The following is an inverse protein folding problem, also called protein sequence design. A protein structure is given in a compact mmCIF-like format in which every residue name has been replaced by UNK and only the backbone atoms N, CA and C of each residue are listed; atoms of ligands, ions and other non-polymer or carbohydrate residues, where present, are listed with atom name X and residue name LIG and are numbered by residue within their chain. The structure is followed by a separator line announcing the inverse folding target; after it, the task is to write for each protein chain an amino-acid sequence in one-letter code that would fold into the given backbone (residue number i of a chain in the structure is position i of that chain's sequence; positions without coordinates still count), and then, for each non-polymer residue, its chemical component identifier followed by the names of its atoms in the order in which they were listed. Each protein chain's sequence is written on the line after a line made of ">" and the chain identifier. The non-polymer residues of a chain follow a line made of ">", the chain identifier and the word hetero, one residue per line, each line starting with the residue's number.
data_IF_022944970362
#
_entry.id   IF_022944970362
#
_cell.length_a   1.000
_cell.length_b   1.000
_cell.length_c   1.000
_cell.angle_alpha   90.00
_cell.angle_beta   90.00
_cell.angle_gamma   90.00
#
_symmetry.space_group_name_H-M   'P 1'
#
loop_
_entity.id
_entity.type
_entity.pdbx_description
1 polymer ?
#
# COMPACT_ATOMS: atom_id res chain seq x y z
N UNK A 1 40.83 17.59 -8.94
CA UNK A 1 40.23 16.05 -9.44
C UNK A 1 39.97 15.75 -7.84
N UNK A 2 40.71 16.75 -6.69
CA UNK A 2 40.33 16.69 -4.97
C UNK A 2 39.13 17.10 -4.65
N UNK A 3 39.22 18.80 -5.28
CA UNK A 3 38.12 19.44 -5.09
C UNK A 3 36.75 18.60 -5.37
N UNK A 4 36.86 17.63 -6.41
CA UNK A 4 35.80 16.73 -6.85
C UNK A 4 35.35 15.70 -5.64
N UNK A 5 36.39 15.15 -5.60
CA UNK A 5 35.95 14.08 -3.97
C UNK A 5 35.64 14.38 -2.48
N UNK A 6 36.76 15.91 -2.38
CA UNK A 6 35.53 16.26 -1.09
C UNK A 6 33.86 17.29 -1.60
N UNK A 7 33.42 17.01 -2.64
CA UNK A 7 32.37 17.51 -2.63
C UNK A 7 31.27 16.11 -2.81
N UNK A 8 31.93 15.20 -3.24
CA UNK A 8 31.19 13.94 -3.55
C UNK A 8 31.35 13.33 -2.39
N UNK A 9 32.28 13.48 -1.18
CA UNK A 9 32.00 13.50 -0.08
C UNK A 9 31.14 14.05 1.05
N UNK A 10 31.07 15.65 0.96
CA UNK A 10 29.94 16.44 1.37
C UNK A 10 28.47 15.94 1.00
N UNK A 11 28.55 15.62 -0.02
CA UNK A 11 27.01 15.13 -0.66
C UNK A 11 26.47 13.84 0.13
N UNK A 12 27.58 12.90 0.25
CA UNK A 12 27.49 11.62 0.61
C UNK A 12 26.76 11.80 2.19
N UNK A 13 27.13 12.97 2.86
CA UNK A 13 27.24 13.40 4.34
C UNK A 13 25.36 14.01 3.93
N UNK A 14 25.05 14.76 3.19
CA UNK A 14 24.02 15.64 3.01
C UNK A 14 22.56 14.66 2.70
N UNK A 15 23.17 13.32 2.23
CA UNK A 15 22.41 12.40 1.98
C UNK A 15 22.01 11.32 3.23
N UNK A 16 23.39 11.11 4.14
CA UNK A 16 22.72 10.21 5.26
C UNK A 16 22.44 11.12 6.05
N UNK A 17 22.16 12.27 6.37
CA UNK A 17 21.53 13.24 6.85
C UNK A 17 20.47 13.71 6.89
N UNK A 18 19.78 13.34 5.37
CA UNK A 18 18.78 13.11 4.89
C UNK A 18 17.27 12.10 5.57
N UNK A 19 18.17 11.50 5.94
CA UNK A 19 17.92 9.52 7.03
C UNK A 19 17.12 10.25 8.11
N UNK A 20 17.56 11.16 8.48
CA UNK A 20 17.62 11.47 10.35
C UNK A 20 16.99 12.33 10.54
N UNK A 21 17.19 12.80 11.86
CA UNK A 21 15.42 13.69 12.67
C UNK A 21 16.28 15.29 12.48
N UNK A 22 17.81 15.09 12.20
CA UNK A 22 18.59 15.98 11.81
C UNK A 22 18.17 17.56 10.58
N UNK A 23 16.82 16.85 9.86
CA UNK A 23 16.24 17.06 7.94
C UNK A 23 14.94 18.78 9.16
N UNK A 24 15.23 18.70 10.44
CA UNK A 24 14.22 19.18 11.07
C UNK A 24 15.04 20.70 11.04
N UNK A 25 16.00 21.05 11.36
CA UNK A 25 17.10 21.90 11.12
C UNK A 25 16.96 22.62 9.57
N UNK A 26 16.31 22.11 8.58
CA UNK A 26 16.73 22.57 7.58
C UNK A 26 15.50 23.22 7.17
N UNK A 27 16.02 24.55 6.71
CA UNK A 27 15.37 25.68 6.24
C UNK A 27 14.69 25.74 4.43
N UNK A 28 14.05 26.39 3.94
CA UNK A 28 13.43 26.12 2.57
C UNK A 28 14.76 26.35 1.67
N UNK A 29 15.67 27.30 1.93
CA UNK A 29 16.97 27.63 1.27
C UNK A 29 17.75 26.12 1.48
N UNK A 30 17.95 25.94 2.26
CA UNK A 30 18.62 24.91 2.80
C UNK A 30 18.94 23.25 1.58
N UNK A 31 16.74 23.26 1.35
CA UNK A 31 16.64 22.08 0.98
C UNK A 31 16.76 22.38 -1.00
N UNK A 32 16.63 24.12 -0.82
CA UNK A 32 17.01 23.64 -2.49
C UNK A 32 18.35 23.65 -3.16
N UNK A 33 19.41 24.23 -2.30
CA UNK A 33 20.52 24.13 -2.43
C UNK A 33 21.08 22.59 -2.81
N UNK A 34 20.52 21.67 -1.81
CA UNK A 34 20.87 20.42 -1.36
C UNK A 34 20.35 19.77 -2.87
N UNK A 35 19.28 20.37 -3.54
CA UNK A 35 18.80 19.41 -4.35
C UNK A 35 19.38 20.49 -5.85
N UNK A 36 20.26 21.59 -5.82
CA UNK A 36 20.94 22.07 -6.59
C UNK A 36 21.80 21.45 -6.92
N UNK A 37 22.40 21.19 -5.56
CA UNK A 37 23.79 19.88 -5.44
C UNK A 37 23.79 19.32 -6.16
N UNK A 38 22.51 18.20 -5.82
CA UNK A 38 22.35 16.78 -6.49
C UNK A 38 22.39 17.25 -8.10
N UNK A 39 21.69 18.21 -8.48
CA UNK A 39 21.48 18.18 -9.94
C UNK A 39 22.79 18.27 -10.39
N UNK A 40 23.63 19.28 -9.79
CA UNK A 40 25.12 19.38 -10.30
C UNK A 40 25.67 18.09 -10.29
N UNK A 41 25.61 17.04 -8.87
CA UNK A 41 26.43 15.75 -9.92
C UNK A 41 25.87 15.33 -10.48
N UNK A 42 24.76 15.59 -10.83
CA UNK A 42 23.90 14.36 -11.88
C UNK A 42 24.79 15.22 -13.10
N UNK A 43 24.72 16.46 -13.33
CA UNK A 43 25.29 16.88 -14.70
C UNK A 43 27.04 16.53 -15.11
N UNK A 44 27.43 16.24 -13.67
CA UNK A 44 29.30 15.77 -13.46
C UNK A 44 29.17 14.32 -14.16
N UNK A 45 28.05 13.74 -13.38
CA UNK A 45 28.01 12.45 -13.91
C UNK A 45 28.04 12.21 -15.57
N UNK A 46 26.54 13.10 -16.19
CA UNK A 46 26.16 13.01 -17.28
C UNK A 46 27.92 13.36 -18.05
N UNK A 47 28.73 14.35 -18.01
CA UNK A 47 30.09 14.76 -18.60
C UNK A 47 31.13 13.70 -18.63
N UNK A 48 31.26 13.13 -17.51
CA UNK A 48 31.97 12.20 -17.30
C UNK A 48 32.04 10.76 -17.26
N UNK A 49 30.24 10.55 -17.57
CA UNK A 49 29.91 8.84 -17.82
C UNK A 49 30.25 8.55 -19.26
N UNK A 50 30.60 9.56 -20.23
CA UNK A 50 31.01 9.31 -21.45
C UNK A 50 32.83 8.64 -21.77
N UNK A 51 33.45 9.59 -20.75
CA UNK A 51 34.75 9.59 -20.34
C UNK A 51 35.33 7.70 -19.63
N UNK A 52 35.45 6.86 -20.22
CA UNK A 52 35.80 6.11 -19.49
C UNK A 52 37.16 5.83 -18.36
N UNK A 53 38.34 6.47 -18.92
CA UNK A 53 39.58 6.80 -18.22
C UNK A 53 39.29 7.62 -16.88
N UNK A 54 38.58 9.21 -17.21
CA UNK A 54 38.13 9.52 -15.94
C UNK A 54 37.41 9.20 -15.00
N UNK A 55 35.90 8.54 -15.55
CA UNK A 55 35.19 7.07 -15.08
C UNK A 55 36.14 6.50 -14.00
N UNK A 56 37.17 5.58 -14.85
CA UNK A 56 37.81 4.42 -13.81
C UNK A 56 38.95 4.98 -12.71
N UNK A 57 39.52 6.02 -12.95
CA UNK A 57 39.83 6.46 -12.18
C UNK A 57 39.48 7.52 -10.94
N UNK A 58 37.85 7.92 -11.06
CA UNK A 58 37.52 8.70 -9.63
C UNK A 58 36.59 6.99 -8.96
N UNK A 59 36.13 5.82 -9.52
CA UNK A 59 35.77 4.69 -9.33
C UNK A 59 37.02 4.22 -8.25
N UNK A 60 38.15 3.98 -8.69
CA UNK A 60 39.45 3.41 -7.94
C UNK A 60 39.35 4.43 -6.58
N UNK A 61 39.61 5.91 -7.10
CA UNK A 61 39.82 6.96 -6.18
C UNK A 61 38.73 6.87 -5.10
N UNK A 62 37.39 6.55 -5.21
CA UNK A 62 36.06 6.26 -4.89
C UNK A 62 36.06 5.48 -3.44
N UNK A 63 36.79 3.94 -4.07
CA UNK A 63 37.20 2.55 -3.31
C UNK A 63 38.22 3.02 -2.29
N UNK A 64 38.97 3.65 -3.02
CA UNK A 64 40.17 3.63 -2.20
C UNK A 64 39.82 4.20 -0.50
N UNK A 65 39.37 5.69 -0.93
CA UNK A 65 38.62 6.51 -0.12
C UNK A 65 37.85 6.45 1.16
N UNK A 66 36.37 4.90 0.99
CA UNK A 66 35.18 4.57 1.51
C UNK A 66 35.92 3.23 2.22
N UNK A 67 36.76 2.15 0.90
CA UNK A 67 37.10 1.39 1.99
C UNK A 67 36.14 0.27 0.94
N UNK A 68 36.51 -0.80 1.28
CA UNK A 68 35.63 -1.98 0.04
C UNK A 68 34.32 -2.33 0.93
N UNK A 69 33.94 -1.72 1.94
CA UNK A 69 32.49 -1.97 2.69
C UNK A 69 31.63 -0.64 1.98
N UNK A 70 32.18 -0.19 1.52
CA UNK A 70 31.55 1.42 0.75
C UNK A 70 31.00 2.86 2.38
N UNK A 71 30.58 3.96 1.74
CA UNK A 71 30.42 4.43 2.48
C UNK A 71 28.55 3.84 3.35
N UNK A 72 29.02 3.49 4.46
CA UNK A 72 27.96 3.05 5.72
C UNK A 72 26.58 3.64 5.05
N UNK A 73 26.05 4.85 4.87
CA UNK A 73 24.52 5.33 4.27
C UNK A 73 24.73 6.45 3.37
N UNK A 74 25.19 5.95 2.11
CA UNK A 74 25.24 7.15 1.03
C UNK A 74 25.09 6.15 -0.32
N UNK A 75 25.96 7.54 -1.23
CA UNK A 75 26.30 6.76 -2.37
C UNK A 75 27.45 5.97 -2.64
N UNK A 76 26.55 4.47 -2.77
CA UNK A 76 27.52 3.52 -3.22
C UNK A 76 28.55 3.19 -4.34
N UNK A 77 28.17 3.40 -5.49
CA UNK A 77 28.73 3.74 -6.49
C UNK A 77 28.91 5.41 -7.71
N UNK A 78 30.08 5.32 -8.16
CA UNK A 78 29.80 6.46 -9.19
C UNK A 78 28.31 6.69 -9.86
N UNK A 79 27.69 5.04 -10.25
CA UNK A 79 26.39 5.15 -11.13
C UNK A 79 25.36 5.18 -10.14
N UNK A 80 25.24 5.33 -8.29
CA UNK A 80 24.60 6.02 -7.71
C UNK A 80 24.66 8.00 -8.05
N UNK A 81 25.74 8.63 -8.03
CA UNK A 81 25.71 9.92 -8.83
C UNK A 81 24.74 10.49 -9.58
N UNK A 82 24.01 9.15 -10.67
CA UNK A 82 23.58 9.85 -12.13
C UNK A 82 21.76 9.35 -11.43
N UNK A 83 21.96 9.12 -10.22
CA UNK A 83 20.36 8.99 -8.95
C UNK A 83 20.39 9.52 -7.93
N UNK A 84 21.67 10.89 -7.37
CA UNK A 84 22.04 11.47 -5.95
C UNK A 84 20.34 12.47 -6.00
N UNK A 85 20.01 12.89 -6.90
CA UNK A 85 18.78 13.73 -6.68
C UNK A 85 17.37 12.94 -6.67
N UNK A 86 17.12 12.51 -7.15
CA UNK A 86 16.01 11.18 -6.91
C UNK A 86 16.33 10.74 -5.11
N UNK A 87 17.36 10.01 -5.02
CA UNK A 87 17.71 9.35 -3.65
C UNK A 87 17.49 10.60 -2.52
N UNK A 88 17.95 11.58 -2.55
CA UNK A 88 18.15 13.05 -2.02
C UNK A 88 16.16 13.24 -1.89
N UNK A 89 15.63 13.08 -3.29
CA UNK A 89 14.13 13.41 -3.16
C UNK A 89 13.07 12.81 -2.26
N UNK A 90 13.76 11.54 -2.26
CA UNK A 90 12.64 10.74 -1.83
C UNK A 90 13.45 10.12 -0.34
N UNK A 91 14.29 10.76 -0.28
CA UNK A 91 14.82 10.57 1.53
C UNK A 91 14.22 11.60 2.21
N UNK A 92 14.21 13.06 1.46
CA UNK A 92 13.53 14.42 2.06
C UNK A 92 12.08 13.91 2.02
N UNK A 93 11.19 13.47 1.48
CA UNK A 93 10.12 13.09 0.96
C UNK A 93 9.51 12.23 2.12
N UNK A 94 9.86 11.08 2.28
CA UNK A 94 9.59 10.00 3.68
C UNK A 94 10.47 10.73 4.98
N UNK A 95 10.92 11.50 5.14
CA UNK A 95 11.02 12.10 6.21
C UNK A 95 10.06 12.76 7.13
N UNK A 96 9.41 12.35 8.23
CA UNK A 96 9.04 13.21 8.99
C UNK A 96 9.19 14.22 9.94
N UNK A 97 10.48 14.20 9.93
CA UNK A 97 10.89 15.52 10.85
C UNK A 97 11.00 16.56 9.62
N UNK A 98 11.17 16.49 8.87
CA UNK A 98 11.00 17.76 7.36
C UNK A 98 9.79 19.13 8.11
N UNK A 99 10.43 19.81 8.31
CA UNK A 99 9.33 21.27 8.51
C UNK A 99 8.70 21.82 7.36
N UNK A 100 7.59 22.04 7.70
CA UNK A 100 6.16 22.47 6.79
C UNK A 100 6.98 23.29 5.85
N UNK A 101 7.65 24.54 6.26
CA UNK A 101 8.13 25.39 4.95
C UNK A 101 9.50 24.76 4.36
N UNK A 102 10.05 23.77 4.96
CA UNK A 102 10.94 23.16 4.35
C UNK A 102 10.63 22.26 2.95
N UNK A 103 8.98 21.31 3.56
CA UNK A 103 8.53 20.44 2.79
C UNK A 103 8.09 21.06 1.54
N UNK A 104 7.05 22.09 2.21
CA UNK A 104 6.70 23.24 1.02
C UNK A 104 7.77 23.85 -0.07
N UNK A 105 8.82 23.72 -0.13
CA UNK A 105 10.06 24.26 -1.09
C UNK A 105 10.28 23.18 -1.84
N UNK A 106 10.32 22.00 -0.88
CA UNK A 106 10.63 20.80 -1.87
C UNK A 106 10.07 20.67 -2.58
N UNK A 107 8.64 20.45 -2.58
CA UNK A 107 7.64 20.29 -3.65
C UNK A 107 7.54 21.44 -4.61
N UNK A 108 7.80 22.56 -4.12
CA UNK A 108 7.88 23.15 -5.05
C UNK A 108 8.75 23.76 -6.11
N UNK A 109 10.00 23.38 -5.71
CA UNK A 109 11.13 22.42 -6.73
C UNK A 109 11.34 21.18 -7.37
N UNK A 110 10.33 20.15 -7.04
CA UNK A 110 9.98 19.04 -7.35
C UNK A 110 8.82 19.09 -8.62
N UNK A 111 7.63 19.71 -8.50
CA UNK A 111 6.66 20.34 -9.06
C UNK A 111 6.86 22.07 -9.34
N UNK A 112 7.84 22.60 -10.33
CA UNK A 112 7.68 24.01 -10.65
C UNK A 112 6.77 23.91 -11.59
N UNK A 113 5.55 24.94 -11.64
CA UNK A 113 4.50 24.97 -12.50
C UNK A 113 4.71 25.12 -13.57
N UNK A 114 3.92 25.46 -14.49
CA UNK A 114 4.18 25.63 -16.01
C UNK A 114 4.96 26.67 -16.92
N UNK A 115 5.45 27.32 -16.07
CA UNK A 115 6.20 28.30 -16.06
C UNK A 115 7.75 28.43 -16.68
N UNK A 116 8.42 27.61 -16.05
CA UNK A 116 9.79 26.72 -16.52
C UNK A 116 10.42 25.91 -17.13
N UNK A 117 10.87 25.78 -18.09
CA UNK A 117 11.14 24.52 -19.45
C UNK A 117 12.96 24.15 -18.90
N UNK A 118 12.99 24.21 -17.83
CA UNK A 118 13.76 23.14 -17.25
C UNK A 118 13.56 21.83 -17.46
N UNK A 119 14.55 21.22 -19.14
CA UNK A 119 14.58 19.37 -19.13
C UNK A 119 14.59 18.99 -18.26
N UNK A 120 15.64 19.79 -17.30
CA UNK A 120 16.18 18.53 -16.17
C UNK A 120 15.44 18.08 -14.92
N UNK A 121 14.14 19.11 -14.74
CA UNK A 121 13.13 19.28 -13.71
C UNK A 121 12.05 18.39 -14.24
N UNK A 122 12.10 18.53 -15.49
CA UNK A 122 10.88 17.68 -16.25
C UNK A 122 11.33 15.96 -16.39
N UNK A 123 12.24 15.67 -16.52
CA UNK A 123 13.45 14.50 -16.44
C UNK A 123 13.25 13.72 -14.84
N UNK A 124 13.34 14.86 -14.32
CA UNK A 124 13.22 14.50 -12.59
C UNK A 124 11.86 13.92 -12.24
N UNK A 125 10.91 14.94 -12.84
CA UNK A 125 9.94 14.86 -12.56
C UNK A 125 8.81 12.99 -12.86
N UNK A 126 9.21 12.71 -14.35
CA UNK A 126 9.05 11.90 -14.59
C UNK A 126 9.41 10.56 -14.27
N UNK A 127 11.21 10.78 -13.67
CA UNK A 127 11.49 9.68 -12.84
C UNK A 127 10.94 9.41 -11.52
N UNK A 128 10.27 10.35 -10.86
CA UNK A 128 9.96 10.47 -9.46
C UNK A 128 8.32 9.97 -9.37
N UNK A 129 7.51 10.26 -10.86
CA UNK A 129 6.52 9.09 -11.10
C UNK A 129 6.54 8.17 -11.44
N UNK A 130 7.35 7.43 -11.93
CA UNK A 130 8.30 6.04 -12.41
C UNK A 130 8.57 5.54 -10.65
N UNK A 131 9.19 6.06 -10.12
CA UNK A 131 9.33 5.49 -8.82
C UNK A 131 8.35 5.67 -7.83
N UNK A 132 7.17 6.54 -7.88
CA UNK A 132 6.07 6.41 -7.32
C UNK A 132 4.96 5.13 -7.64
N UNK A 133 5.27 4.66 -8.93
CA UNK A 133 4.26 3.75 -9.73
C UNK A 133 5.11 2.60 -9.07
N UNK A 134 6.80 2.41 -9.49
CA UNK A 134 7.18 1.47 -9.10
C UNK A 134 7.46 0.83 -7.53
N UNK A 135 7.23 1.87 -6.68
CA UNK A 135 7.01 1.68 -5.03
C UNK A 135 5.45 0.88 -5.35
N UNK A 136 4.17 1.79 -5.82
CA UNK A 136 3.02 1.33 -5.45
C UNK A 136 3.33 -0.09 -5.91
N UNK A 137 3.39 -0.33 -7.30
CA UNK A 137 3.86 -2.19 -7.55
C UNK A 137 4.66 -2.57 -7.12
N UNK A 138 5.48 -2.54 -5.75
CA UNK A 138 5.76 -3.36 -4.56
C UNK A 138 5.30 -3.80 -3.91
N UNK A 139 4.14 -2.71 -3.23
CA UNK A 139 3.22 -2.92 -1.95
C UNK A 139 2.12 -3.90 -2.27
N UNK A 140 1.22 -4.24 -3.42
CA UNK A 140 0.61 -5.53 -3.34
C UNK A 140 -0.56 -5.03 -4.23
N UNK A 141 -1.63 -5.74 -4.44
CA UNK A 141 -1.95 -5.98 -5.85
C UNK A 141 -3.32 -5.51 -5.64
N UNK A 142 -3.95 -4.55 -6.80
CA UNK A 142 -5.40 -4.41 -7.15
C UNK A 142 -6.31 -3.31 -6.55
N UNK A 143 -6.03 -2.82 -5.38
CA UNK A 143 -6.43 -1.66 -4.54
C UNK A 143 -6.21 -0.88 -4.09
N UNK A 144 -4.74 -1.41 -3.65
CA UNK A 144 -3.69 -0.03 -3.26
C UNK A 144 -3.21 0.50 -4.25
N UNK A 145 -3.54 0.48 -5.51
CA UNK A 145 -2.87 1.66 -6.31
C UNK A 145 -2.92 2.69 -6.66
N UNK A 146 -4.66 3.19 -5.82
CA UNK A 146 -4.99 4.76 -5.65
C UNK A 146 -3.65 5.47 -4.36
N UNK A 147 -3.02 6.05 -4.69
CA UNK A 147 -1.91 6.48 -3.48
C UNK A 147 -3.38 7.88 -2.55
N UNK A 148 -4.53 8.08 -2.81
CA UNK A 148 -4.87 9.14 -2.70
C UNK A 148 -6.29 8.21 -1.55
N UNK A 149 -6.53 6.85 -1.91
CA UNK A 149 -7.06 6.13 -0.77
C UNK A 149 -6.23 5.72 -0.01
N UNK A 150 -4.75 5.64 0.11
CA UNK A 150 -3.61 5.58 0.71
C UNK A 150 -3.68 6.19 1.81
N UNK A 151 -3.74 7.71 0.92
CA UNK A 151 -3.60 8.78 2.18
C UNK A 151 -5.16 9.32 2.88
N UNK A 152 -5.88 8.78 2.49
CA UNK A 152 -7.44 9.15 2.71
C UNK A 152 -7.59 7.93 3.84
N UNK A 153 -6.95 6.74 4.04
CA UNK A 153 -7.14 5.68 4.97
C UNK A 153 -6.14 6.22 5.66
N UNK A 154 -4.95 6.76 6.08
CA UNK A 154 -4.13 7.79 7.41
C UNK A 154 -4.79 8.59 7.52
N UNK A 155 -4.83 9.32 6.83
CA UNK A 155 -6.01 10.41 7.17
C UNK A 155 -7.14 10.34 7.96
N UNK A 156 -7.66 8.92 7.99
CA UNK A 156 -9.26 8.42 8.47
C UNK A 156 -8.60 7.87 9.76
N UNK A 157 -7.54 6.82 9.96
CA UNK A 157 -6.73 6.52 10.74
C UNK A 157 -6.49 7.51 12.10
N UNK A 158 -5.71 8.29 11.43
CA UNK A 158 -5.25 9.79 12.37
C UNK A 158 -6.79 10.33 12.74
N UNK A 159 -7.84 10.83 12.35
CA UNK A 159 -8.72 11.15 12.61
C UNK A 159 -9.68 10.73 13.66
N UNK A 160 -9.01 8.85 13.72
CA UNK A 160 -10.24 8.35 14.46
C UNK A 160 -9.19 8.61 16.28
N UNK A 161 -8.18 8.26 15.88
CA UNK A 161 -7.01 8.81 17.39
C UNK A 161 -7.52 10.27 18.01
N UNK A 162 -7.80 10.98 17.30
CA UNK A 162 -7.88 12.50 17.76
C UNK A 162 -9.58 12.55 18.02
N UNK A 163 -10.81 11.74 17.87
CA UNK A 163 -11.96 11.93 17.79
C UNK A 163 -12.17 11.27 19.15
N UNK A 164 -12.72 11.87 19.93
CA UNK A 164 -13.07 12.18 21.28
C UNK A 164 -14.68 10.75 21.17
N UNK A 165 -15.30 10.69 19.93
CA UNK A 165 -16.49 9.64 19.57
C UNK A 165 -16.31 8.77 18.42
N UNK A 166 -15.15 8.01 18.66
CA UNK A 166 -15.32 7.71 16.93
C UNK A 166 -16.62 6.81 16.40
N UNK A 167 -17.08 6.20 16.82
CA UNK A 167 -17.87 5.25 16.23
C UNK A 167 -19.76 6.26 15.69
N UNK A 168 -19.56 7.22 16.61
CA UNK A 168 -20.56 8.32 16.32
C UNK A 168 -20.17 8.88 15.00
N UNK A 169 -18.69 9.19 14.91
CA UNK A 169 -17.83 9.81 13.99
C UNK A 169 -18.04 9.17 12.34
N UNK A 170 -18.11 7.88 12.82
CA UNK A 170 -18.17 6.93 11.71
C UNK A 170 -19.02 6.77 11.13
N UNK A 171 -20.34 6.85 12.04
CA UNK A 171 -21.52 6.72 11.62
C UNK A 171 -22.04 8.03 10.88
N UNK A 172 -21.60 9.45 11.25
CA UNK A 172 -21.51 10.56 10.19
C UNK A 172 -21.21 10.45 8.84
N UNK A 173 -19.74 10.03 8.56
CA UNK A 173 -19.35 9.70 7.88
C UNK A 173 -20.18 8.72 7.07
N UNK A 174 -20.58 7.84 7.19
CA UNK A 174 -21.10 6.51 6.30
C UNK A 174 -22.48 7.05 5.35
N UNK A 175 -22.80 7.94 6.50
CA UNK A 175 -24.18 8.70 6.48
C UNK A 175 -24.23 10.31 4.92
N UNK A 176 -22.72 10.70 5.18
CA UNK A 176 -22.73 11.94 4.29
C UNK A 176 -21.62 11.66 3.20
N UNK A 177 -20.74 10.28 3.21
CA UNK A 177 -19.16 10.29 2.24
C UNK A 177 -20.50 9.18 1.04
N UNK A 178 -20.00 8.99 0.00
CA UNK A 178 -20.31 7.98 -0.63
C UNK A 178 -19.89 6.80 -0.40
N UNK A 179 -20.83 5.60 -0.21
CA UNK A 179 -21.10 4.46 0.31
C UNK A 179 -19.75 3.84 0.09
N UNK A 180 -19.28 3.10 -1.72
CA UNK A 180 -18.41 1.87 -2.54
C UNK A 180 -17.26 3.29 -2.10
N UNK A 181 -16.65 3.97 -1.93
CA UNK A 181 -15.36 5.11 -1.56
C UNK A 181 -15.07 5.01 0.02
N UNK A 182 -16.18 5.45 0.67
CA UNK A 182 -16.07 4.91 1.97
C UNK A 182 -15.09 3.58 2.61
N UNK A 183 -16.22 2.38 2.15
CA UNK A 183 -16.00 1.37 1.92
C UNK A 183 -14.15 0.72 1.40
N UNK A 184 -13.93 1.49 0.63
CA UNK A 184 -12.10 1.34 -0.24
C UNK A 184 -11.45 1.72 0.33
N UNK A 185 -11.76 2.54 1.47
CA UNK A 185 -10.56 4.00 2.37
C UNK A 185 -11.12 2.73 3.51
N UNK A 186 -12.14 2.38 4.00
CA UNK A 186 -11.94 1.58 5.24
C UNK A 186 -11.30 0.11 4.95
N UNK A 187 -11.56 -0.42 3.74
CA UNK A 187 -10.87 -1.43 3.21
C UNK A 187 -8.95 -1.12 3.32
N UNK A 188 -8.55 -0.15 3.16
CA UNK A 188 -7.18 0.09 2.75
C UNK A 188 -6.67 0.48 4.06
N UNK A 189 -7.36 1.24 5.05
CA UNK A 189 -7.16 1.41 6.52
C UNK A 189 -6.74 0.08 7.48
N UNK A 190 -7.56 -1.08 6.71
CA UNK A 190 -7.70 -2.67 7.75
C UNK A 190 -5.94 -3.45 6.86
N UNK A 191 -5.74 -2.72 5.98
CA UNK A 191 -4.73 -3.60 5.17
C UNK A 191 -3.72 -2.62 5.47
N UNK A 192 -3.59 -1.79 6.44
CA UNK A 192 -2.07 -1.09 6.62
C UNK A 192 -1.32 -1.37 7.57
N UNK A 193 0.31 -1.99 7.54
CA UNK A 193 0.91 -2.32 8.34
C UNK A 193 0.98 -2.37 9.57
N UNK A 194 0.46 -3.14 10.37
CA UNK A 194 0.59 -2.93 12.03
C UNK A 194 2.24 -2.13 12.98
N UNK A 195 3.09 -2.49 12.04
CA UNK A 195 4.50 -2.51 12.57
C UNK A 195 4.81 -0.99 12.67
N UNK A 196 4.49 -0.07 11.99
CA UNK A 196 4.68 1.12 12.13
C UNK A 196 3.89 2.06 12.87
N UNK A 197 3.30 1.79 13.51
CA UNK A 197 2.57 2.60 14.63
C UNK A 197 1.90 2.27 15.86
N UNK A 198 2.68 0.65 16.88
CA UNK A 198 2.16 0.42 17.58
C UNK A 198 1.33 -0.16 18.02
N UNK A 199 0.67 -1.06 18.89
CA UNK A 199 -0.95 -1.27 18.81
C UNK A 199 -2.17 -0.91 18.22
N UNK A 200 -2.17 -0.85 17.11
CA UNK A 200 -3.39 0.12 16.60
C UNK A 200 -4.67 -0.21 16.85
N UNK A 201 -4.76 0.53 18.48
CA UNK A 201 -6.39 0.54 18.82
C UNK A 201 -7.31 1.31 17.80
N UNK A 202 -6.85 2.46 16.71
CA UNK A 202 -7.64 2.32 15.65
C UNK A 202 -8.55 1.48 14.96
N UNK A 203 -7.43 0.60 14.79
CA UNK A 203 -7.82 -0.42 13.55
C UNK A 203 -8.74 -1.22 14.82
N UNK A 204 -8.56 -1.64 15.64
CA UNK A 204 -9.53 -2.29 16.53
C UNK A 204 -11.30 -1.65 17.06
N UNK A 205 -11.30 -0.12 16.68
CA UNK A 205 -12.30 0.72 16.74
C UNK A 205 -12.80 0.16 15.84
N UNK A 206 -12.21 0.89 14.46
CA UNK A 206 -12.14 0.45 13.14
C UNK A 206 -13.54 -1.49 12.61
N UNK A 207 -12.95 -2.37 13.64
CA UNK A 207 -13.35 -3.95 13.22
C UNK A 207 -14.60 -3.26 14.26
N UNK A 208 -14.13 -2.93 15.13
CA UNK A 208 -15.80 -3.27 16.22
C UNK A 208 -16.90 -2.24 15.84
N UNK A 209 -16.46 -1.50 14.97
CA UNK A 209 -17.68 -0.65 14.51
C UNK A 209 -18.36 -1.15 13.37
N UNK A 210 -17.37 -1.75 12.41
CA UNK A 210 -18.23 -2.37 11.45
C UNK A 210 -19.00 -3.89 11.43
N UNK A 211 -18.39 -4.70 12.90
CA UNK A 211 -19.05 -6.03 13.78
C UNK A 211 -20.52 -5.55 13.71
N UNK A 212 -20.57 -4.07 14.38
CA UNK A 212 -21.50 -3.82 15.55
C UNK A 212 -22.49 -3.23 14.00
N UNK A 213 -22.79 -3.05 12.97
CA UNK A 213 -23.25 -2.33 12.05
C UNK A 213 -23.37 -3.34 10.88
N UNK A 214 -24.52 -4.42 11.28
CA UNK A 214 -24.90 -5.54 9.97
C UNK A 214 -25.22 -4.72 8.58
N UNK A 215 -25.53 -3.57 8.33
CA UNK A 215 -25.71 -3.44 7.11
C UNK A 215 -24.45 -3.19 6.47
N UNK A 216 -23.35 -2.50 6.93
CA UNK A 216 -22.42 -1.71 7.05
C UNK A 216 -21.26 -2.51 6.32
N UNK A 217 -21.57 -4.29 7.27
CA UNK A 217 -20.75 -5.32 7.16
C UNK A 217 -20.92 -5.83 5.91
N UNK A 218 -22.35 -6.03 5.50
CA UNK A 218 -22.99 -6.64 4.70
C UNK A 218 -22.50 -5.77 3.33
N UNK A 219 -22.62 -4.55 3.17
CA UNK A 219 -21.91 -3.02 2.13
C UNK A 219 -20.83 -4.15 2.13
N UNK A 220 -19.64 -4.09 2.81
CA UNK A 220 -18.48 -4.27 2.54
C UNK A 220 -17.99 -5.19 2.65
N UNK A 221 -18.81 -6.58 2.87
CA UNK A 221 -18.46 -7.51 2.28
C UNK A 221 -18.65 -7.54 0.67
N UNK A 222 -19.40 -7.03 -0.02
CA UNK A 222 -19.51 -7.00 -1.22
C UNK A 222 -18.54 -6.59 -1.82
N UNK A 223 -17.42 -5.82 -1.27
CA UNK A 223 -16.00 -5.94 -1.63
C UNK A 223 -15.52 -6.81 -2.89
N UNK A 224 -14.27 -6.60 -3.63
CA UNK A 224 -13.85 -7.98 -4.29
C UNK A 224 -13.02 -8.84 -3.45
N UNK A 225 -13.28 -10.31 -3.53
CA UNK A 225 -12.98 -11.49 -3.00
C UNK A 225 -11.54 -11.56 -2.64
N UNK A 226 -10.33 -10.70 -3.35
CA UNK A 226 -8.73 -11.09 -2.84
C UNK A 226 -8.87 -9.70 -2.09
N UNK A 227 -9.58 -8.76 -2.19
CA UNK A 227 -9.35 -7.48 -0.48
C UNK A 227 -9.82 -7.83 0.34
N UNK A 228 -10.61 -9.05 0.20
CA UNK A 228 -11.69 -9.76 1.45
C UNK A 228 -11.06 -10.90 2.43
N UNK A 229 -10.26 -11.89 1.59
CA UNK A 229 -9.50 -12.22 2.09
C UNK A 229 -8.12 -12.17 2.52
N UNK A 230 -7.71 -11.04 2.28
CA UNK A 230 -6.45 -10.60 2.67
C UNK A 230 -6.69 -9.51 3.55
N UNK A 231 -8.15 -8.82 4.41
CA UNK A 231 -8.83 -8.86 5.23
C UNK A 231 -8.59 -9.41 7.07
N UNK A 232 -9.35 -10.64 5.91
CA UNK A 232 -9.91 -11.86 6.66
C UNK A 232 -8.45 -12.46 7.43
N UNK A 233 -7.43 -12.46 6.47
CA UNK A 233 -6.45 -13.31 7.23
C UNK A 233 -5.54 -12.31 8.16
N UNK A 234 -5.79 -10.94 8.31
CA UNK A 234 -5.11 -10.30 9.26
C UNK A 234 -6.25 -10.15 10.44
N UNK A 235 -7.43 -10.03 10.41
CA UNK A 235 -8.48 -9.92 11.34
C UNK A 235 -9.54 -10.89 11.62
N UNK A 236 -9.04 -11.84 12.54
CA UNK A 236 -9.92 -13.17 12.72
C UNK A 236 -11.57 -13.14 12.99
N UNK A 237 -11.77 -11.67 13.72
CA UNK A 237 -12.99 -11.43 13.79
C UNK A 237 -14.07 -10.89 12.93
N UNK A 238 -13.23 -9.92 11.58
CA UNK A 238 -14.19 -10.37 10.71
C UNK A 238 -13.87 -11.02 9.33
N UNK A 239 -13.34 -12.19 9.82
CA UNK A 239 -12.99 -13.58 9.06
C UNK A 239 -14.50 -14.00 9.30
N UNK A 240 -14.82 -14.51 10.88
CA UNK A 240 -16.36 -15.01 11.45
C UNK A 240 -16.96 -14.84 10.99
N UNK A 241 -17.17 -13.34 10.84
CA UNK A 241 -18.11 -12.47 10.75
C UNK A 241 -18.33 -13.12 9.18
N UNK A 242 -17.12 -12.56 8.42
CA UNK A 242 -17.48 -13.08 6.91
C UNK A 242 -18.15 -14.31 6.61
N UNK A 243 -17.19 -15.60 6.80
CA UNK A 243 -18.06 -16.83 6.53
C UNK A 243 -19.17 -16.82 7.16
N UNK A 244 -19.96 -16.74 8.40
CA UNK A 244 -21.06 -16.32 8.65
C UNK A 244 -21.86 -15.75 7.25
N UNK A 245 -21.93 -14.49 7.14
CA UNK A 245 -22.50 -14.01 5.91
C UNK A 245 -22.22 -14.94 4.41
N UNK A 246 -21.43 -15.19 4.12
CA UNK A 246 -21.22 -16.36 2.88
C UNK A 246 -21.83 -17.50 3.23
N UNK A 247 -22.03 -18.38 4.43
CA UNK A 247 -23.37 -19.62 4.71
C UNK A 247 -24.54 -19.09 4.72
N UNK A 248 -25.18 -17.62 5.36
CA UNK A 248 -25.91 -17.15 4.65
C UNK A 248 -26.53 -16.87 3.21
N UNK A 249 -25.46 -16.50 2.45
CA UNK A 249 -25.51 -16.56 1.25
C UNK A 249 -26.27 -17.70 0.30
N UNK A 250 -25.48 -18.25 0.75
CA UNK A 250 -25.37 -20.18 0.29
C UNK A 250 -26.53 -20.51 0.38
N UNK A 251 -27.32 -20.61 1.49
CA UNK A 251 -28.38 -21.05 2.15
C UNK A 251 -29.65 -20.48 1.09
N UNK A 252 -29.51 -19.20 0.94
CA UNK A 252 -30.41 -18.59 0.02
C UNK A 252 -30.67 -19.18 -1.57
N UNK A 253 -29.46 -20.36 -1.75
CA UNK A 253 -29.52 -20.19 -3.68
C UNK A 253 -30.39 -22.45 -3.22
N UNK A 254 -30.88 -22.13 -4.18
CA UNK A 254 -31.53 -23.45 -4.64
C UNK A 254 -31.09 -24.20 -6.26
N UNK A 255 -31.00 -25.32 -6.06
CA UNK A 255 -30.57 -25.85 -7.46
C UNK A 255 -31.35 -25.87 -8.01
N UNK A 256 -31.46 -25.31 -9.44
CA UNK A 256 -32.44 -24.94 -10.32
C UNK A 256 -32.13 -26.43 -11.90
N UNK A 257 -32.82 -27.36 -11.42
CA UNK A 257 -32.90 -29.06 -12.63
C UNK A 257 -32.74 -28.24 -14.12
N UNK A 258 -33.67 -27.21 -14.20
CA UNK A 258 -33.59 -26.61 -15.72
C UNK A 258 -32.04 -26.66 -15.93
N UNK A 259 -31.81 -25.60 -15.57
CA UNK A 259 -30.05 -24.75 -15.86
C UNK A 259 -28.88 -25.66 -15.40
N UNK A 260 -29.21 -26.42 -14.63
CA UNK A 260 -28.52 -27.89 -13.75
C UNK A 260 -27.32 -26.82 -12.87
N UNK A 261 -27.81 -25.70 -12.41
CA UNK A 261 -26.75 -24.90 -11.66
C UNK A 261 -27.26 -24.66 -10.18
N UNK A 262 -26.86 -23.90 -9.21
CA UNK A 262 -27.44 -22.83 -8.29
C UNK A 262 -27.83 -21.90 -8.51
N UNK A 263 -29.10 -21.22 -8.35
CA UNK A 263 -29.45 -19.66 -8.66
C UNK A 263 -30.52 -19.72 -7.43
N UNK A 264 -30.03 -18.11 -7.42
CA UNK A 264 -30.48 -17.32 -6.33
C UNK A 264 -32.08 -16.80 -6.55
N UNK A 265 -33.11 -17.12 -5.68
CA UNK A 265 -34.02 -16.23 -5.40
C UNK A 265 -34.88 -14.99 -6.23
N UNK A 266 -33.72 -14.45 -5.65
CA UNK A 266 -34.33 -12.83 -5.43
C UNK A 266 -32.71 -12.18 -6.28
N UNK A 267 -32.84 -10.99 -7.26
CA UNK A 267 -32.02 -10.72 -7.66
C UNK A 267 -30.64 -9.94 -7.49
N UNK A 268 -31.03 -9.54 -6.12
CA UNK A 268 -29.99 -8.71 -4.83
C UNK A 268 -29.35 -9.84 -4.45
N UNK A 269 -29.36 -10.94 -4.20
CA UNK A 269 -28.80 -12.11 -3.44
C UNK A 269 -27.67 -12.64 -4.77
N UNK A 270 -26.35 -12.87 -3.94
CA UNK A 270 -25.12 -13.37 -4.48
C UNK A 270 -25.59 -14.45 -5.76
N UNK A 271 -24.65 -13.88 -6.97
CA UNK A 271 -25.15 -15.43 -7.42
C UNK A 271 -23.92 -16.46 -7.15
N UNK A 272 -24.16 -18.09 -7.73
CA UNK A 272 -23.51 -18.85 -6.97
C UNK A 272 -21.91 -18.61 -7.68
N UNK A 273 -21.66 -18.10 -8.77
CA UNK A 273 -20.26 -17.74 -8.97
C UNK A 273 -19.38 -16.83 -8.30
N UNK A 274 -20.33 -16.00 -7.71
CA UNK A 274 -19.43 -14.89 -6.97
C UNK A 274 -19.53 -15.53 -5.62
N UNK A 275 -19.75 -16.36 -5.42
CA UNK A 275 -19.89 -17.65 -4.09
C UNK A 275 -18.90 -17.97 -3.96
N UNK A 276 -18.74 -18.87 -5.36
CA UNK A 276 -17.59 -19.78 -5.34
C UNK A 276 -16.34 -19.06 -5.46
N UNK A 277 -16.38 -17.68 -6.36
CA UNK A 277 -14.97 -17.17 -6.45
C UNK A 277 -14.46 -16.63 -5.00
N UNK A 278 -15.34 -16.14 -3.96
CA UNK A 278 -15.21 -16.22 -2.67
C UNK A 278 -14.45 -17.08 -1.93
N UNK A 279 -15.32 -18.77 -1.96
CA UNK A 279 -14.52 -19.80 -1.27
C UNK A 279 -13.38 -19.83 -1.64
N UNK A 280 -13.34 -19.58 -3.23
CA UNK A 280 -11.85 -20.04 -4.21
C UNK A 280 -10.58 -19.19 -3.39
N UNK A 281 -11.10 -18.02 -3.56
CA UNK A 281 -9.91 -17.22 -2.57
C UNK A 281 -9.93 -17.45 -1.60
N UNK A 282 -10.82 -17.69 -0.39
CA UNK A 282 -10.41 -17.94 0.77
C UNK A 282 -9.77 -19.33 1.15
N UNK A 283 -10.05 -20.12 0.19
CA UNK A 283 -9.36 -21.31 0.31
C UNK A 283 -7.65 -21.48 -0.46
N UNK A 284 -7.38 -20.27 -0.94
CA UNK A 284 -6.28 -20.25 -1.94
C UNK A 284 -5.28 -19.62 -0.58
N UNK A 285 -5.75 -19.14 0.55
CA UNK A 285 -5.14 -17.62 1.82
C UNK A 285 -4.37 -18.87 2.71
N UNK A 286 -3.27 -18.92 3.50
CA UNK A 286 -2.23 -19.12 3.84
C UNK A 286 -3.21 -19.89 5.63
N UNK A 287 -2.86 -21.07 5.66
CA UNK A 287 -3.26 -21.34 7.19
C UNK A 287 -3.46 -20.29 8.47
N UNK A 288 -4.15 -19.92 9.18
CA UNK A 288 -5.07 -20.77 9.70
C UNK A 288 -6.59 -20.61 8.85
N UNK A 289 -6.58 -19.45 7.52
CA UNK A 289 -7.61 -19.24 7.57
C UNK A 289 -8.82 -20.28 6.69
N UNK A 290 -7.70 -20.57 5.62
CA UNK A 290 -7.90 -21.97 4.94
C UNK A 290 -8.93 -23.32 5.60
N UNK A 291 -8.01 -23.63 6.66
CA UNK A 291 -8.51 -24.92 7.20
C UNK A 291 -10.02 -24.02 8.33
N UNK A 292 -10.02 -22.90 8.56
CA UNK A 292 -11.41 -22.51 9.22
C UNK A 292 -12.62 -22.60 7.94
N UNK A 293 -12.05 -22.18 7.02
CA UNK A 293 -13.04 -22.04 5.78
C UNK A 293 -13.54 -23.93 4.91
N UNK A 294 -12.75 -24.41 5.47
CA UNK A 294 -12.72 -25.84 4.56
C UNK A 294 -13.34 -26.82 5.94
N UNK A 295 -13.15 -26.71 7.06
CA UNK A 295 -13.90 -26.63 8.18
C UNK A 295 -15.23 -26.50 8.46
N UNK A 296 -15.73 -25.38 8.32
CA UNK A 296 -17.21 -24.51 8.03
C UNK A 296 -17.96 -25.49 7.16
N UNK A 297 -16.89 -25.67 5.56
CA UNK A 297 -17.97 -26.10 4.46
C UNK A 297 -18.35 -27.68 5.30
N UNK A 298 -17.27 -28.60 5.76
CA UNK A 298 -17.44 -29.29 5.60
C UNK A 298 -18.72 -29.22 6.54
N UNK A 299 -18.83 -28.60 7.50
CA UNK A 299 -19.98 -28.61 8.81
C UNK A 299 -21.21 -27.98 8.36
N UNK A 300 -21.39 -27.08 7.09
CA UNK A 300 -22.37 -27.05 6.20
C UNK A 300 -22.89 -28.30 5.52
N UNK A 301 -22.18 -28.83 4.93
CA UNK A 301 -22.04 -30.52 4.38
C UNK A 301 -22.75 -31.37 5.27
N UNK A 302 -22.00 -31.68 6.60
CA UNK A 302 -22.64 -32.47 7.39
C UNK A 302 -23.94 -32.05 7.77
N UNK A 303 -24.49 -31.01 8.04
CA UNK A 303 -26.22 -30.19 8.54
C UNK A 303 -26.81 -30.96 7.46
N UNK A 304 -26.64 -30.62 5.71
CA UNK A 304 -27.30 -31.06 4.77
C UNK A 304 -27.70 -32.30 4.86
N UNK A 305 -26.60 -32.93 5.84
CA UNK A 305 -26.95 -34.67 5.39
C UNK A 305 -25.59 -35.74 4.74
N UNK A 306 -24.77 -34.48 5.03
CA UNK A 306 -23.80 -35.45 3.71
C UNK A 306 -23.95 -35.77 2.52
N UNK A 307 -24.51 -35.50 1.72
CA UNK A 307 -24.69 -35.93 0.48
C UNK A 307 -23.70 -35.72 -0.59
N UNK A 308 -23.12 -36.63 -1.13
CA UNK A 308 -21.99 -37.01 -2.14
C UNK A 308 -22.40 -36.81 -3.81
N UNK A 309 -23.71 -36.21 -3.57
CA UNK A 309 -24.37 -36.21 -5.22
C UNK A 309 -24.73 -34.33 -5.51
N UNK A 310 -24.47 -34.44 -6.84
CA UNK A 310 -24.18 -32.65 -6.97
C UNK A 310 -25.58 -32.50 -7.11
N UNK A 311 -26.01 -31.21 -6.97
CA UNK A 311 -27.51 -30.38 -6.93
C UNK A 311 -28.47 -31.14 -5.56
N UNK A 312 -27.75 -31.88 -4.70
CA UNK A 312 -28.68 -31.99 -3.15
C UNK A 312 -27.90 -31.34 -1.97
N UNK A 313 -26.49 -29.98 -1.97
CA UNK A 313 -26.20 -29.39 -1.14
C UNK A 313 -25.35 -28.50 -1.82
N UNK A 314 -25.23 -27.12 -1.51
CA UNK A 314 -24.77 -26.44 -2.29
C UNK A 314 -23.14 -26.40 -1.35
N UNK A 315 -23.12 -26.81 0.15
CA UNK A 315 -21.55 -27.29 0.30
C UNK A 315 -21.01 -28.38 -0.48
N UNK A 316 -21.96 -29.01 -0.82
CA UNK A 316 -21.26 -30.37 -1.60
C UNK A 316 -20.57 -30.30 -2.87
N UNK A 317 -21.31 -29.38 -3.47
CA UNK A 317 -21.07 -28.79 -4.81
C UNK A 317 -19.57 -27.77 -4.94
N UNK A 318 -19.83 -26.82 -4.24
CA UNK A 318 -18.79 -25.93 -3.36
C UNK A 318 -17.34 -26.32 -3.06
N UNK A 319 -17.41 -27.71 -2.10
CA UNK A 319 -16.57 -28.79 -1.82
C UNK A 319 -16.07 -29.21 -3.44
N UNK A 320 -16.63 -29.46 -3.83
CA UNK A 320 -16.08 -30.24 -4.92
C UNK A 320 -15.85 -29.10 -6.51
N UNK A 321 -15.95 -27.99 -6.28
CA UNK A 321 -15.67 -26.92 -6.98
C UNK A 321 -14.02 -26.02 -6.99
N UNK A 322 -13.90 -26.39 -5.48
CA UNK A 322 -13.03 -26.06 -4.66
C UNK A 322 -10.84 -26.00 -4.90
#
# INVERSE_FOLDING_TARGET
>A
MDALLQQLERFSEVLSVSRTNHVSTWGPETVRRALQWARYLRQVYRRFGSHGRIRAALERRLRIHWGPEGPKSGLTSFRALGRGDVLLSLNLLQNRALGDAAGRALLQQLFPGAGTGDADAEALQTRLVRLARRRAALLLPGLLEDPVLLTQAQLLLGRLQEAGDPSGWLGRLWTRAPRVHFLQVMAVALLQPLEELGPSEEIHVLVRWLLEQSEVLAAFCRLPAGLLTSIAERHPALSRAYLVLLTDWGQKLHYDLQEGAWVSADSQDVPWEELLRRFQSLSQAPPPLKDEVLTLLESCKARDGNFEVAGLSVWTDLLLDL
#
